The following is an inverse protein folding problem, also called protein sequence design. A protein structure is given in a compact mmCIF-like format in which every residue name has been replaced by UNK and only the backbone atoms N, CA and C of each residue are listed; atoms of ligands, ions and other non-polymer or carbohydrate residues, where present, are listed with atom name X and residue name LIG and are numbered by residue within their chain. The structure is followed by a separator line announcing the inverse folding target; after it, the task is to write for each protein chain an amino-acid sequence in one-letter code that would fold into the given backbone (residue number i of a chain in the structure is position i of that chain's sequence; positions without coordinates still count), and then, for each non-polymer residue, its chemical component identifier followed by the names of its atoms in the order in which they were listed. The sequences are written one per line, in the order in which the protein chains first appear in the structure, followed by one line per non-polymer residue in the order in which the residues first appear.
data_IF_781235294552
#
_entry.id   IF_781235294552
#
_cell.length_a   1.000
_cell.length_b   1.000
_cell.length_c   1.000
_cell.angle_alpha   90.00
_cell.angle_beta   90.00
_cell.angle_gamma   90.00
#
_symmetry.space_group_name_H-M   'P 1'
#
loop_
_entity.id
_entity.type
_entity.pdbx_description
1 polymer ?
#
# COMPACT_ATOMS: atom_id res chain seq x y z
N UNK A 1 39.50 15.29 -14.19
CA UNK A 1 39.26 14.42 -15.27
C UNK A 1 38.09 13.27 -14.77
N UNK A 2 37.06 12.88 -15.15
CA UNK A 2 36.24 11.55 -14.73
C UNK A 2 37.03 10.21 -15.71
N UNK A 3 37.35 9.55 -14.38
CA UNK A 3 37.84 8.26 -15.00
C UNK A 3 36.74 7.03 -14.94
N UNK A 4 35.59 7.43 -14.17
CA UNK A 4 34.61 5.97 -13.98
C UNK A 4 33.99 5.78 -14.58
N UNK A 5 33.69 6.14 -16.48
CA UNK A 5 33.28 5.70 -17.62
C UNK A 5 34.12 4.84 -18.00
N UNK A 6 35.40 4.73 -17.69
CA UNK A 6 36.72 3.85 -18.40
C UNK A 6 36.64 2.60 -17.32
N UNK A 7 35.94 2.21 -16.72
CA UNK A 7 36.11 1.62 -15.20
C UNK A 7 35.15 0.44 -16.13
N UNK A 8 35.61 -0.96 -16.16
CA UNK A 8 34.75 -2.33 -16.35
C UNK A 8 33.45 -2.27 -15.59
N UNK A 9 33.48 -1.90 -14.12
CA UNK A 9 33.10 -2.06 -13.50
C UNK A 9 31.59 -1.30 -13.04
N UNK A 10 31.69 0.34 -13.66
CA UNK A 10 30.69 1.32 -14.06
C UNK A 10 29.38 0.74 -14.50
N UNK A 11 28.50 0.94 -12.99
CA UNK A 11 26.92 1.02 -13.17
C UNK A 11 26.13 1.46 -14.77
N UNK A 12 26.85 2.60 -14.53
CA UNK A 12 26.02 3.36 -15.79
C UNK A 12 27.02 3.29 -17.48
N UNK A 13 27.96 2.14 -17.55
CA UNK A 13 28.31 2.07 -18.78
C UNK A 13 27.06 1.21 -19.31
N UNK A 14 27.20 1.71 -20.53
CA UNK A 14 25.95 0.89 -21.69
C UNK A 14 25.87 -0.66 -21.88
N UNK A 15 27.40 -1.05 -21.89
CA UNK A 15 27.83 -2.93 -21.72
C UNK A 15 26.69 -3.55 -20.69
N UNK A 16 27.47 -2.93 -18.69
CA UNK A 16 27.12 -3.51 -17.89
C UNK A 16 25.38 -3.25 -18.15
N UNK A 17 24.58 -1.99 -18.15
CA UNK A 17 22.99 -2.13 -18.33
C UNK A 17 22.62 -3.12 -19.23
N UNK A 18 23.25 -3.04 -20.26
CA UNK A 18 22.59 -4.37 -21.07
C UNK A 18 22.79 -5.56 -20.67
N UNK A 19 23.49 -6.21 -19.71
CA UNK A 19 24.08 -7.16 -19.04
C UNK A 19 22.78 -7.36 -18.03
N UNK A 20 22.61 -6.56 -17.68
CA UNK A 20 21.37 -6.02 -16.55
C UNK A 20 19.93 -6.49 -16.96
N UNK A 21 19.32 -6.09 -18.46
CA UNK A 21 18.46 -5.87 -18.74
C UNK A 21 18.22 -7.58 -19.70
N UNK A 22 19.49 -8.10 -19.88
CA UNK A 22 19.28 -9.30 -20.32
C UNK A 22 19.00 -10.53 -19.11
N UNK A 23 19.89 -10.30 -17.68
CA UNK A 23 19.45 -10.44 -16.93
C UNK A 23 18.46 -11.04 -16.39
N UNK A 24 17.58 -9.66 -15.85
CA UNK A 24 16.04 -9.02 -15.78
C UNK A 24 15.18 -10.05 -17.09
N UNK A 25 15.26 -9.72 -17.88
CA UNK A 25 14.79 -9.99 -19.37
C UNK A 25 14.77 -11.62 -18.70
N UNK A 26 15.95 -12.73 -18.75
CA UNK A 26 15.66 -14.39 -18.53
C UNK A 26 15.02 -14.63 -17.37
N UNK A 27 14.89 -13.65 -16.36
CA UNK A 27 14.18 -13.92 -14.78
C UNK A 27 12.98 -13.73 -15.30
N UNK A 28 12.01 -13.15 -16.12
CA UNK A 28 10.94 -12.36 -16.22
C UNK A 28 10.44 -13.37 -17.49
N UNK A 29 11.10 -14.23 -17.98
CA UNK A 29 11.09 -15.40 -18.95
C UNK A 29 10.79 -16.28 -18.38
N UNK A 30 12.17 -17.25 -17.35
CA UNK A 30 11.54 -17.99 -16.26
C UNK A 30 10.26 -18.13 -15.56
N UNK A 31 10.10 -16.44 -14.94
CA UNK A 31 9.16 -17.14 -14.07
C UNK A 31 7.85 -16.91 -14.87
N UNK A 32 7.98 -16.40 -15.97
CA UNK A 32 6.59 -17.11 -16.89
C UNK A 32 6.34 -18.28 -17.33
N UNK A 33 7.73 -19.13 -17.79
CA UNK A 33 7.62 -20.59 -17.80
C UNK A 33 7.28 -21.30 -16.27
N UNK A 34 7.62 -21.14 -15.25
CA UNK A 34 7.10 -21.41 -13.88
C UNK A 34 5.84 -21.55 -14.08
N UNK A 35 5.39 -20.07 -14.24
CA UNK A 35 3.40 -19.75 -14.21
C UNK A 35 2.89 -20.75 -15.26
N UNK A 36 3.46 -20.89 -16.22
CA UNK A 36 2.75 -21.95 -17.17
C UNK A 36 2.40 -22.95 -17.13
N UNK A 37 3.59 -23.58 -16.55
CA UNK A 37 4.30 -24.96 -15.54
C UNK A 37 3.21 -25.17 -14.72
N UNK A 38 2.85 -24.40 -13.19
CA UNK A 38 2.03 -24.31 -12.54
C UNK A 38 0.44 -24.01 -13.31
N UNK A 39 0.45 -23.54 -13.78
CA UNK A 39 -1.18 -23.27 -14.63
C UNK A 39 -1.92 -24.60 -15.02
N UNK A 40 -0.69 -25.64 -16.33
CA UNK A 40 -1.09 -26.44 -17.14
C UNK A 40 -1.21 -27.59 -15.31
N UNK A 41 -0.07 -27.50 -14.28
CA UNK A 41 -0.75 -28.54 -13.72
C UNK A 41 -1.63 -28.46 -12.92
N UNK A 42 -2.04 -27.09 -12.08
CA UNK A 42 -3.51 -26.45 -12.15
C UNK A 42 -4.19 -27.66 -12.95
N UNK A 43 -4.86 -27.23 -14.13
CA UNK A 43 -5.14 -27.67 -15.13
C UNK A 43 -5.54 -29.37 -15.55
N UNK A 44 -4.72 -29.74 -15.30
CA UNK A 44 -4.03 -31.30 -15.26
C UNK A 44 -5.00 -31.98 -13.67
N UNK A 45 -4.48 -31.05 -12.67
CA UNK A 45 -5.10 -31.82 -11.13
C UNK A 45 -6.95 -31.53 -11.05
N UNK A 46 -6.86 -30.94 -11.76
CA UNK A 46 -8.59 -30.27 -11.63
C UNK A 46 -9.54 -31.32 -12.74
N UNK A 47 -8.90 -31.80 -13.65
CA UNK A 47 -9.25 -32.96 -15.35
C UNK A 47 -9.41 -34.22 -14.37
N UNK A 48 -8.18 -34.18 -13.52
CA UNK A 48 -7.76 -35.87 -12.84
C UNK A 48 -8.87 -35.99 -11.66
N UNK A 49 -8.94 -35.48 -11.18
CA UNK A 49 -9.89 -35.36 -9.88
C UNK A 49 -11.52 -35.56 -10.28
N UNK A 50 -11.74 -34.28 -11.12
CA UNK A 50 -13.18 -35.10 -11.92
C UNK A 50 -13.01 -36.58 -12.16
N UNK A 51 -12.24 -37.22 -13.35
CA UNK A 51 -11.81 -38.16 -13.63
C UNK A 51 -12.24 -39.05 -12.89
N UNK A 52 -10.99 -39.11 -11.40
CA UNK A 52 -11.49 -40.17 -10.50
C UNK A 52 -13.06 -39.54 -9.80
N UNK A 53 -13.42 -38.59 -9.45
CA UNK A 53 -14.63 -38.07 -9.00
C UNK A 53 -15.98 -39.21 -10.00
N UNK A 54 -15.70 -38.97 -11.59
CA UNK A 54 -16.58 -40.18 -12.34
C UNK A 54 -16.15 -41.35 -12.25
N UNK A 55 -15.01 -41.78 -12.24
CA UNK A 55 -15.06 -42.78 -11.93
C UNK A 55 -15.23 -44.02 -10.93
N UNK A 56 -15.68 -43.03 -9.61
CA UNK A 56 -15.90 -43.35 -8.00
C UNK A 56 -17.41 -43.59 -8.46
N UNK A 57 -18.31 -42.57 -8.84
CA UNK A 57 -19.41 -42.35 -8.97
C UNK A 57 -20.00 -43.67 -10.06
N UNK A 58 -18.98 -43.93 -11.27
CA UNK A 58 -19.56 -45.18 -12.14
C UNK A 58 -19.25 -46.71 -11.85
N UNK A 59 -18.39 -46.63 -10.63
CA UNK A 59 -18.02 -48.06 -9.97
C UNK A 59 -19.07 -48.39 -8.49
N UNK A 60 -19.88 -47.34 -8.51
CA UNK A 60 -20.85 -47.56 -7.16
C UNK A 60 -22.07 -48.22 -8.10
N UNK A 61 -22.22 -48.52 -9.39
CA UNK A 61 -23.35 -49.02 -10.07
C UNK A 61 -22.88 -50.29 -10.55
N UNK A 62 -21.64 -50.59 -10.39
CA UNK A 62 -20.93 -51.85 -11.42
C UNK A 62 -20.99 -53.18 -10.43
N UNK A 63 -21.71 -52.83 -9.27
CA UNK A 63 -21.91 -54.08 -8.12
C UNK A 63 -23.14 -54.31 -8.03
N UNK A 64 -24.33 -53.77 -9.02
CA UNK A 64 -25.52 -54.11 -9.36
C UNK A 64 -25.73 -54.57 -10.88
N UNK A 65 -24.95 -54.09 -11.79
CA UNK A 65 -25.12 -54.05 -13.30
C UNK A 65 -24.81 -55.45 -13.63
N UNK A 66 -23.96 -56.30 -13.26
CA UNK A 66 -23.30 -57.44 -13.84
C UNK A 66 -24.35 -58.28 -13.86
N UNK A 67 -26.04 -58.04 -13.77
CA UNK A 67 -27.03 -59.19 -14.49
C UNK A 67 -27.36 -59.37 -15.76
N UNK A 68 -27.58 -58.09 -16.61
CA UNK A 68 -28.43 -57.50 -17.49
C UNK A 68 -27.20 -56.90 -18.68
N UNK A 69 -27.33 -58.09 -19.78
CA UNK A 69 -26.55 -57.75 -20.87
C UNK A 69 -27.63 -56.50 -21.75
N UNK A 70 -27.11 -55.18 -21.94
CA UNK A 70 -27.48 -54.65 -23.04
C UNK A 70 -26.64 -53.58 -23.56
N UNK A 71 -26.65 -53.66 -24.74
CA UNK A 71 -25.44 -52.32 -25.60
C UNK A 71 -25.77 -50.60 -25.17
N UNK A 72 -24.69 -50.76 -24.53
CA UNK A 72 -24.65 -48.97 -24.03
C UNK A 72 -24.53 -48.23 -25.27
N UNK A 73 -25.23 -47.50 -25.12
CA UNK A 73 -25.47 -46.30 -26.28
C UNK A 73 -23.73 -45.58 -25.37
N UNK A 74 -22.55 -45.56 -26.35
CA UNK A 74 -21.63 -44.57 -25.64
C UNK A 74 -21.98 -43.22 -25.80
N UNK A 75 -21.00 -42.30 -24.61
CA UNK A 75 -21.08 -40.43 -24.59
C UNK A 75 -20.93 -40.68 -26.09
N UNK A 76 -22.05 -39.41 -26.62
CA UNK A 76 -22.41 -39.01 -27.98
C UNK A 76 -21.24 -37.48 -27.84
N UNK A 77 -20.10 -38.07 -28.37
CA UNK A 77 -19.01 -36.61 -28.31
C UNK A 77 -19.71 -35.53 -29.24
N UNK A 78 -20.54 -34.58 -29.07
CA UNK A 78 -21.28 -33.78 -29.99
C UNK A 78 -20.28 -32.85 -30.78
N UNK A 79 -19.21 -33.13 -30.28
CA UNK A 79 -17.50 -32.29 -31.05
C UNK A 79 -16.87 -32.86 -31.24
N UNK A 80 -17.09 -34.51 -31.61
CA UNK A 80 -16.19 -35.42 -32.10
C UNK A 80 -16.19 -34.92 -34.12
N UNK A 81 -17.16 -34.33 -34.48
CA UNK A 81 -16.88 -33.80 -35.88
C UNK A 81 -16.57 -32.61 -36.08
N UNK A 82 -16.59 -31.46 -35.19
CA UNK A 82 -15.98 -30.28 -34.96
C UNK A 82 -14.60 -30.08 -35.00
N UNK A 83 -13.92 -31.59 -34.18
CA UNK A 83 -12.57 -31.15 -34.03
C UNK A 83 -11.80 -32.04 -35.58
N UNK A 84 -12.90 -33.43 -35.51
CA UNK A 84 -11.64 -34.29 -36.84
C UNK A 84 -12.25 -33.45 -38.21
N UNK A 85 -13.18 -32.98 -38.44
CA UNK A 85 -13.85 -32.08 -39.30
C UNK A 85 -13.32 -30.66 -40.01
N UNK A 86 -12.11 -30.64 -39.32
CA UNK A 86 -11.76 -28.69 -39.25
C UNK A 86 -12.14 -27.61 -39.85
N UNK A 87 -14.48 -27.95 -39.42
CA UNK A 87 -14.73 -26.64 -40.08
C UNK A 87 -14.61 -25.42 -39.59
N UNK A 88 -13.88 -25.82 -37.97
CA UNK A 88 -14.22 -24.64 -36.40
C UNK A 88 -12.66 -24.51 -36.65
N UNK A 89 -12.46 -23.76 -37.91
CA UNK A 89 -11.25 -22.65 -37.53
C UNK A 89 -12.17 -21.59 -36.95
N UNK A 90 -11.80 -21.48 -36.08
CA UNK A 90 -12.22 -20.34 -35.21
C UNK A 90 -11.78 -18.69 -36.07
N UNK A 91 -12.14 -18.37 -36.73
CA UNK A 91 -12.42 -16.92 -37.43
C UNK A 91 -12.89 -16.23 -36.11
N UNK A 92 -11.90 -15.94 -35.36
CA UNK A 92 -12.00 -14.98 -34.37
C UNK A 92 -13.52 -14.11 -34.72
N UNK A 93 -13.98 -13.97 -33.47
CA UNK A 93 -15.42 -13.26 -33.09
C UNK A 93 -14.50 -11.36 -33.97
N UNK A 94 -14.78 -11.27 -35.11
CA UNK A 94 -14.12 -9.91 -35.47
C UNK A 94 -14.28 -8.77 -34.45
N UNK A 95 -15.53 -8.61 -34.22
CA UNK A 95 -16.13 -7.77 -33.21
C UNK A 95 -15.30 -7.47 -31.48
N UNK A 96 -15.00 -8.89 -31.36
CA UNK A 96 -14.15 -8.96 -30.16
C UNK A 96 -12.58 -8.33 -30.38
N UNK A 97 -11.93 -8.65 -31.56
CA UNK A 97 -10.95 -8.38 -32.11
C UNK A 97 -10.79 -6.14 -31.62
N UNK A 98 -11.91 -5.62 -32.64
CA UNK A 98 -12.17 -4.54 -32.68
C UNK A 98 -12.33 -3.81 -31.36
N UNK A 99 -13.50 -4.61 -30.09
CA UNK A 99 -13.73 -4.46 -28.86
C UNK A 99 -12.09 -4.09 -28.31
N UNK A 100 -11.58 -4.90 -28.22
CA UNK A 100 -10.24 -5.05 -27.68
C UNK A 100 -9.43 -4.00 -28.43
N UNK A 101 -9.27 -3.90 -29.52
CA UNK A 101 -8.25 -2.72 -30.13
C UNK A 101 -8.93 -1.80 -29.54
N UNK A 102 -10.17 -1.23 -29.45
CA UNK A 102 -11.00 0.16 -29.14
C UNK A 102 -10.66 0.49 -27.47
N UNK A 103 -10.65 -0.82 -26.19
CA UNK A 103 -10.02 -0.89 -24.86
C UNK A 103 -9.06 -0.52 -24.75
N UNK A 104 -7.70 -0.78 -25.71
CA UNK A 104 -6.51 -0.52 -25.30
C UNK A 104 -6.88 1.00 -26.25
N UNK A 105 -7.24 0.89 -26.83
CA UNK A 105 -6.81 2.87 -27.49
C UNK A 105 -7.97 3.81 -26.46
N UNK A 106 -8.63 3.19 -25.52
CA UNK A 106 -9.43 3.86 -24.25
C UNK A 106 -8.06 4.17 -23.30
N UNK A 107 -7.89 2.93 -23.04
CA UNK A 107 -6.60 2.58 -22.11
C UNK A 107 -5.47 3.69 -22.44
N UNK A 108 -5.04 3.39 -23.13
CA UNK A 108 -3.80 4.52 -23.77
C UNK A 108 -4.24 5.90 -23.86
N UNK A 109 -5.45 6.17 -24.39
CA UNK A 109 -6.18 7.75 -24.41
C UNK A 109 -6.05 7.90 -22.96
N UNK A 110 -6.73 7.50 -21.71
CA UNK A 110 -7.31 7.80 -20.49
C UNK A 110 -5.61 7.90 -19.81
N UNK A 111 -4.31 7.10 -20.03
CA UNK A 111 -3.24 7.53 -19.63
C UNK A 111 -2.25 8.21 -20.57
N UNK A 112 -3.06 8.90 -21.09
CA UNK A 112 -2.51 9.75 -22.33
C UNK A 112 -0.92 9.59 -23.22
N UNK A 113 -0.88 8.25 -23.62
CA UNK A 113 -0.27 8.02 -24.57
C UNK A 113 -0.69 8.10 -25.97
N UNK A 114 -1.69 7.61 -26.24
CA UNK A 114 -2.32 7.69 -27.38
C UNK A 114 -3.15 9.33 -27.55
N UNK A 115 -2.46 10.35 -27.58
CA UNK A 115 -3.55 11.22 -27.77
C UNK A 115 -3.58 11.54 -29.11
N UNK A 116 -4.39 12.09 -30.37
CA UNK A 116 -4.77 12.05 -31.70
C UNK A 116 -4.26 13.59 -31.87
N UNK A 117 -3.46 13.73 -32.78
CA UNK A 117 -3.50 15.55 -33.21
C UNK A 117 -4.84 16.26 -33.70
N UNK A 118 -4.82 17.35 -32.70
CA UNK A 118 -6.05 18.22 -32.55
C UNK A 118 -7.00 17.58 -31.19
N UNK A 119 -6.58 16.91 -30.32
CA UNK A 119 -6.92 16.81 -28.94
C UNK A 119 -6.37 17.24 -28.11
N UNK A 120 -6.22 18.29 -28.13
CA UNK A 120 -4.47 18.66 -26.95
C UNK A 120 -5.81 19.47 -26.11
N UNK A 121 -4.98 19.31 -24.64
CA UNK A 121 -5.95 19.74 -23.45
C UNK A 121 -6.43 21.13 -23.37
N UNK A 122 -6.41 22.30 -24.13
CA UNK A 122 -6.92 23.63 -24.44
C UNK A 122 -8.45 23.51 -25.28
N UNK A 123 -8.97 22.24 -26.12
CA UNK A 123 -9.57 21.78 -26.98
C UNK A 123 -10.87 21.12 -26.29
N UNK A 124 -9.65 20.12 -25.72
CA UNK A 124 -11.02 18.93 -25.06
C UNK A 124 -11.48 19.52 -23.88
N UNK A 125 -10.45 19.95 -23.31
CA UNK A 125 -10.84 20.56 -22.16
C UNK A 125 -12.22 21.45 -21.61
N UNK A 126 -13.14 21.25 -21.09
CA UNK A 126 -14.40 21.93 -21.36
C UNK A 126 -13.96 23.19 -20.14
N UNK A 127 -13.09 23.34 -20.03
CA UNK A 127 -12.36 24.98 -19.15
C UNK A 127 -10.96 25.13 -19.87
N UNK A 128 -11.37 26.38 -20.00
CA UNK A 128 -9.50 27.27 -20.62
C UNK A 128 -8.62 27.10 -19.87
N UNK A 129 -7.16 26.19 -20.06
CA UNK A 129 -6.26 26.50 -19.14
C UNK A 129 -6.12 27.87 -18.56
N UNK A 130 -5.54 27.63 -16.90
CA UNK A 130 -5.47 28.69 -16.63
C UNK A 130 -4.51 29.89 -17.21
N UNK A 131 -3.69 29.69 -18.36
CA UNK A 131 -2.79 30.60 -18.97
C UNK A 131 -3.30 31.49 -20.21
N UNK A 132 -4.52 30.95 -20.21
CA UNK A 132 -5.72 31.81 -21.03
C UNK A 132 -6.61 32.69 -20.31
N UNK A 133 -7.02 31.99 -19.42
CA UNK A 133 -7.86 32.83 -18.40
C UNK A 133 -6.95 33.88 -17.65
N UNK A 134 -7.76 35.36 -18.30
CA UNK A 134 -7.30 36.29 -17.13
C UNK A 134 -7.52 35.61 -15.67
N UNK A 135 -6.25 36.05 -15.05
CA UNK A 135 -6.80 36.29 -13.45
C UNK A 135 -8.00 36.81 -13.49
N UNK A 136 -9.04 36.50 -12.13
CA UNK A 136 -10.27 36.85 -12.31
C UNK A 136 -10.22 38.05 -11.54
N UNK A 137 -10.77 39.05 -12.55
CA UNK A 137 -10.96 40.56 -11.47
C UNK A 137 -12.10 40.32 -10.96
N UNK A 138 -12.25 39.76 -9.56
CA UNK A 138 -12.85 40.13 -8.78
C UNK A 138 -12.49 41.14 -8.09
N UNK A 139 -13.48 42.17 -7.54
CA UNK A 139 -13.10 43.03 -6.65
C UNK A 139 -12.49 42.86 -5.83
N UNK A 140 -10.87 43.19 -5.19
CA UNK A 140 -10.43 42.70 -4.28
C UNK A 140 -11.55 42.64 -2.88
N UNK A 141 -11.39 41.53 -2.30
CA UNK A 141 -12.26 41.27 -0.92
C UNK A 141 -11.80 42.41 0.00
N UNK A 142 -12.44 43.13 0.63
CA UNK A 142 -12.33 44.12 1.67
C UNK A 142 -11.33 43.38 2.88
N UNK A 143 -9.42 43.76 2.99
CA UNK A 143 -8.90 43.65 3.97
C UNK A 143 -7.87 42.80 3.28
N UNK A 144 -6.82 42.23 4.13
CA UNK A 144 -5.57 41.72 3.82
C UNK A 144 -5.72 40.97 2.47
N UNK A 145 -5.23 40.44 1.56
CA UNK A 145 -5.23 39.45 0.40
C UNK A 145 -4.69 38.47 1.20
N UNK A 146 -5.16 36.76 1.44
CA UNK A 146 -4.18 35.99 1.65
C UNK A 146 -2.70 35.80 2.01
N UNK A 147 -2.05 36.58 0.83
CA UNK A 147 -0.79 36.49 0.49
C UNK A 147 -0.12 37.64 1.12
N UNK A 148 -0.66 38.52 1.50
CA UNK A 148 -0.57 39.76 2.64
C UNK A 148 -0.68 39.15 4.19
N UNK A 149 -1.48 38.45 4.70
CA UNK A 149 -1.65 37.19 5.48
C UNK A 149 -0.02 36.41 5.89
N UNK A 150 -0.05 35.74 5.11
CA UNK A 150 1.20 34.56 4.77
C UNK A 150 2.80 35.46 4.67
N UNK A 151 2.80 36.37 4.34
CA UNK A 151 3.98 37.78 4.11
C UNK A 151 4.26 37.99 5.30
N UNK A 152 3.12 38.67 5.79
CA UNK A 152 3.02 39.55 7.60
C UNK A 152 3.44 38.00 8.94
N UNK A 153 2.55 36.42 8.59
CA UNK A 153 3.05 35.74 9.55
C UNK A 153 4.85 35.04 9.16
N UNK A 154 5.20 35.04 7.79
CA UNK A 154 6.72 34.82 7.51
C UNK A 154 7.66 35.62 7.39
N UNK A 155 7.06 37.20 8.19
CA UNK A 155 8.26 37.89 8.47
C UNK A 155 8.97 38.56 9.61
N UNK A 156 10.34 37.75 9.25
CA UNK A 156 11.59 37.21 10.76
C UNK A 156 11.28 38.43 11.31
N UNK A 157 11.28 39.81 11.20
CA UNK A 157 11.10 40.86 12.03
C UNK A 157 10.32 41.21 13.05
N UNK A 158 8.80 40.40 12.25
CA UNK A 158 7.32 40.34 13.06
C UNK A 158 7.98 39.51 14.30
N UNK A 159 8.66 38.82 14.29
CA UNK A 159 8.77 37.16 15.12
C UNK A 159 9.54 37.54 16.24
N UNK A 160 10.99 38.55 15.66
CA UNK A 160 12.09 39.30 16.69
C UNK A 160 11.52 40.10 17.91
N UNK A 161 10.44 41.21 16.79
CA UNK A 161 9.64 42.10 17.56
C UNK A 161 8.75 41.26 19.00
N UNK A 162 7.99 40.04 18.59
CA UNK A 162 7.46 39.74 19.79
C UNK A 162 8.00 38.99 20.96
N UNK A 163 9.28 38.74 20.23
CA UNK A 163 10.30 37.95 21.30
C UNK A 163 10.94 39.19 22.34
N UNK A 164 11.28 40.28 21.78
CA UNK A 164 11.74 41.43 21.98
C UNK A 164 10.41 42.36 22.94
N UNK A 165 8.95 41.85 22.46
CA UNK A 165 7.70 42.38 23.59
C UNK A 165 8.13 41.82 24.75
N UNK A 166 8.61 40.55 25.10
CA UNK A 166 8.64 39.32 25.62
C UNK A 166 9.40 39.74 26.84
N UNK A 167 10.55 39.87 26.52
CA UNK A 167 11.70 40.33 27.06
C UNK A 167 11.72 41.70 27.77
N UNK A 168 10.63 42.81 27.34
CA UNK A 168 10.26 44.01 28.38
C UNK A 168 9.38 43.80 29.02
N UNK A 169 8.58 42.94 29.50
CA UNK A 169 8.05 42.48 30.38
C UNK A 169 8.54 41.74 31.45
N UNK A 170 9.73 41.14 31.27
CA UNK A 170 10.20 40.48 32.71
C UNK A 170 11.41 41.44 33.00
N UNK A 171 11.96 42.40 32.58
CA UNK A 171 12.69 43.24 32.63
C UNK A 171 12.21 44.54 33.32
N UNK A 172 10.75 44.49 33.59
CA UNK A 172 10.40 44.95 34.57
C UNK A 172 9.97 44.60 35.88
N UNK A 173 11.03 44.51 36.47
CA UNK A 173 11.34 44.19 38.05
C UNK A 173 10.34 44.89 38.44
N UNK A 174 9.19 45.26 39.53
CA UNK A 174 8.93 46.34 40.69
C UNK A 174 7.23 45.60 41.10
N UNK A 175 6.89 44.55 41.48
CA UNK A 175 6.08 43.97 42.42
C UNK A 175 5.02 43.50 41.47
N UNK A 176 4.72 42.10 42.14
CA UNK A 176 3.64 41.45 42.69
C UNK A 176 3.36 40.52 42.58
N UNK A 177 3.51 38.99 43.96
CA UNK A 177 3.03 38.11 43.88
C UNK A 177 2.48 37.66 43.27
N UNK A 178 1.89 36.45 43.09
CA UNK A 178 1.40 35.58 42.57
C UNK A 178 1.75 34.00 42.59
N UNK A 179 1.75 33.34 43.94
CA UNK A 179 1.31 31.77 44.02
C UNK A 179 0.92 31.14 43.29
N UNK A 180 1.31 30.19 42.26
CA UNK A 180 1.42 29.24 41.44
C UNK A 180 2.06 27.68 41.15
N UNK A 181 1.02 26.78 42.11
CA UNK A 181 1.90 25.36 41.73
C UNK A 181 3.16 25.05 41.31
N UNK A 182 3.51 24.21 42.26
CA UNK A 182 4.91 23.37 42.58
C UNK A 182 4.42 22.45 40.92
N UNK A 183 5.38 22.25 40.42
CA UNK A 183 5.27 21.09 39.08
C UNK A 183 6.21 19.63 39.53
N UNK A 184 5.73 19.33 39.13
CA UNK A 184 6.92 17.43 40.23
C UNK A 184 8.29 17.88 39.91
N UNK A 185 8.99 18.24 40.69
CA UNK A 185 10.28 18.58 40.72
C UNK A 185 10.87 17.10 40.35
N UNK A 186 11.72 17.11 38.94
CA UNK A 186 12.55 16.04 38.20
C UNK A 186 13.56 15.40 38.88
N UNK A 187 13.44 14.75 40.02
CA UNK A 187 14.53 14.50 40.68
C UNK A 187 16.08 14.11 39.67
N UNK A 188 16.68 14.57 39.58
CA UNK A 188 18.20 14.85 39.26
C UNK A 188 18.61 13.32 39.72
N UNK A 189 18.92 12.71 38.93
CA UNK A 189 19.35 10.82 38.89
C UNK A 189 20.59 10.85 40.33
N UNK A 190 20.16 10.76 41.21
CA UNK A 190 21.00 10.87 42.32
C UNK A 190 22.30 9.56 42.29
N UNK A 191 23.91 10.32 42.10
CA UNK A 191 24.81 9.12 41.88
C UNK A 191 24.80 8.27 40.27
N UNK A 192 26.02 8.58 40.41
CA UNK A 192 26.67 7.67 39.45
C UNK A 192 26.76 6.38 39.98
N UNK A 193 26.54 5.78 38.68
CA UNK A 193 26.11 3.94 39.00
C UNK A 193 27.44 3.38 39.56
N UNK A 194 27.07 1.96 40.50
CA UNK A 194 28.31 1.72 40.97
C UNK A 194 28.90 0.59 40.14
N UNK A 195 30.50 0.25 40.20
CA UNK A 195 31.13 -0.45 39.04
C UNK A 195 30.71 -1.71 38.78
N UNK A 196 29.61 -2.04 39.93
CA UNK A 196 28.79 -3.47 39.76
C UNK A 196 27.84 -3.57 38.97
N UNK A 197 26.64 -2.38 39.12
CA UNK A 197 26.10 -2.18 38.15
C UNK A 197 26.43 -1.77 36.65
N UNK A 198 27.67 -0.85 36.26
CA UNK A 198 28.32 -1.33 34.99
C UNK A 198 28.80 -2.50 34.61
N UNK A 199 29.27 -3.54 35.87
CA UNK A 199 29.65 -4.78 35.18
C UNK A 199 28.47 -5.69 34.64
N UNK A 200 27.53 -5.39 35.40
CA UNK A 200 25.90 -6.35 35.18
C UNK A 200 25.45 -5.64 33.84
N UNK A 201 25.73 -4.35 33.68
CA UNK A 201 24.87 -4.06 32.65
C UNK A 201 25.91 -3.92 31.16
N UNK A 202 27.33 -4.41 31.13
CA UNK A 202 27.73 -4.95 30.47
C UNK A 202 27.86 -6.69 30.14
N UNK A 203 27.22 -7.20 30.74
CA UNK A 203 27.21 -8.21 31.03
C UNK A 203 25.83 -8.86 30.07
N UNK A 204 25.05 -7.96 30.40
CA UNK A 204 22.99 -8.03 29.69
C UNK A 204 23.49 -7.41 28.69
N UNK A 205 24.85 -6.45 27.88
CA UNK A 205 24.64 -6.21 26.45
C UNK A 205 25.19 -6.93 25.95
N UNK A 206 26.31 -7.89 26.54
CA UNK A 206 27.18 -8.98 25.44
C UNK A 206 25.67 -10.34 25.79
N UNK A 207 25.49 -10.82 26.99
CA UNK A 207 24.68 -11.87 26.47
C UNK A 207 23.26 -11.52 25.48
N UNK A 208 22.60 -10.06 24.90
CA UNK A 208 21.96 -10.20 24.26
C UNK A 208 22.56 -9.94 22.97
N UNK A 209 23.59 -9.61 22.50
CA UNK A 209 24.74 -9.72 21.64
C UNK A 209 24.85 -11.43 21.38
N UNK A 210 25.66 -11.78 22.13
CA UNK A 210 25.92 -13.25 22.03
C UNK A 210 24.06 -14.07 21.36
N UNK A 211 23.02 -13.88 22.48
CA UNK A 211 21.86 -14.35 21.52
C UNK A 211 21.37 -13.99 20.27
N UNK A 212 21.29 -12.45 20.07
CA UNK A 212 21.27 -12.08 18.56
C UNK A 212 22.39 -12.95 17.42
N UNK A 213 23.47 -13.24 17.51
CA UNK A 213 24.90 -13.83 16.98
C UNK A 213 24.47 -15.24 16.99
N UNK A 214 24.20 -16.23 17.70
CA UNK A 214 23.46 -17.41 18.04
C UNK A 214 22.45 -17.78 16.93
N UNK A 215 21.25 -16.26 17.22
CA UNK A 215 20.13 -16.85 16.45
C UNK A 215 20.23 -16.78 14.84
N UNK A 216 21.02 -15.81 14.30
CA UNK A 216 22.06 -16.03 13.37
C UNK A 216 22.47 -17.19 12.55
N UNK A 217 23.51 -17.55 13.69
CA UNK A 217 23.82 -18.98 13.47
C UNK A 217 22.82 -20.20 13.22
N UNK A 218 21.93 -19.68 13.97
CA UNK A 218 21.07 -20.85 14.35
C UNK A 218 19.90 -20.81 12.73
N UNK A 219 19.96 -19.71 12.36
CA UNK A 219 18.69 -19.46 10.90
C UNK A 219 19.93 -20.46 9.89
N UNK A 220 21.99 -19.66 10.20
CA UNK A 220 22.37 -20.50 9.20
C UNK A 220 22.43 -22.16 9.12
N UNK A 221 22.24 -22.49 10.59
CA UNK A 221 22.59 -23.82 10.37
C UNK A 221 20.70 -24.87 10.26
N UNK A 222 19.89 -24.13 9.80
CA UNK A 222 18.79 -24.64 9.51
C UNK A 222 18.23 -25.18 10.64
N UNK A 223 18.44 -24.99 11.79
CA UNK A 223 17.76 -25.16 13.52
C UNK A 223 17.23 -24.28 14.09
N UNK A 224 16.73 -23.02 13.18
CA UNK A 224 15.88 -22.17 14.11
C UNK A 224 14.03 -22.60 13.77
N UNK A 225 13.51 -22.34 14.93
CA UNK A 225 11.99 -22.50 14.78
C UNK A 225 11.76 -21.27 13.84
N UNK A 226 10.84 -22.26 12.98
CA UNK A 226 9.82 -21.40 11.86
C UNK A 226 9.29 -19.92 13.16
N UNK A 227 9.62 -19.00 12.02
CA UNK A 227 9.05 -17.75 12.27
C UNK A 227 7.92 -17.50 12.03
N UNK A 228 7.58 -16.62 13.57
CA UNK A 228 5.90 -16.52 13.28
C UNK A 228 5.57 -15.26 12.57
N UNK A 229 4.94 -14.99 11.31
CA UNK A 229 5.07 -14.18 10.29
C UNK A 229 5.27 -12.24 11.05
N UNK A 230 5.80 -11.88 10.29
CA UNK A 230 6.26 -10.17 10.73
C UNK A 230 4.24 -10.11 10.61
N UNK A 231 4.15 -9.67 11.65
CA UNK A 231 2.76 -8.24 11.86
C UNK A 231 3.19 -7.50 10.95
N UNK A 232 2.54 -7.00 9.99
CA UNK A 232 3.12 -5.94 8.73
C UNK A 232 2.11 -4.74 9.76
N UNK A 233 3.31 -4.16 10.40
CA UNK A 233 2.74 -2.36 10.77
C UNK A 233 2.79 -1.54 9.57
N UNK A 234 1.97 -1.50 8.99
CA UNK A 234 0.93 0.16 7.92
C UNK A 234 2.19 0.73 8.63
N UNK A 235 2.79 0.99 7.19
CA UNK A 235 3.83 2.10 6.93
C UNK A 235 3.72 3.19 7.09
N UNK A 236 2.30 3.68 7.47
CA UNK A 236 1.56 5.15 8.42
C UNK A 236 1.64 5.37 9.63
N UNK A 237 1.84 4.08 10.22
CA UNK A 237 2.09 3.77 11.79
C UNK A 237 3.25 3.71 12.26
N UNK A 238 4.32 3.66 10.79
CA UNK A 238 5.70 3.56 11.41
C UNK A 238 6.01 4.89 12.19
N UNK A 239 6.42 4.73 13.43
CA UNK A 239 7.33 6.53 13.29
C UNK A 239 8.70 6.75 12.96
N UNK A 240 8.93 8.09 12.64
CA UNK A 240 9.90 8.51 12.07
C UNK A 240 11.16 8.60 13.16
N UNK A 241 12.04 7.67 13.31
CA UNK A 241 12.94 8.02 14.26
C UNK A 241 14.02 8.71 13.85
N UNK A 242 14.38 10.34 13.51
CA UNK A 242 14.90 11.34 13.49
C UNK A 242 16.24 11.25 14.62
N UNK A 243 17.10 10.96 13.84
CA UNK A 243 18.62 11.19 14.86
C UNK A 243 19.15 12.35 15.07
N UNK A 244 18.15 13.70 14.04
CA UNK A 244 18.30 15.08 13.98
C UNK A 244 16.86 15.39 14.91
N UNK A 245 16.99 16.62 15.71
CA UNK A 245 16.16 17.25 15.97
C UNK A 245 14.93 15.96 16.71
N UNK A 246 15.28 15.78 17.77
CA UNK A 246 14.13 14.37 18.09
C UNK A 246 12.92 15.18 18.75
N UNK A 247 12.67 16.31 18.98
CA UNK A 247 11.46 17.08 19.76
C UNK A 247 10.48 17.22 18.58
N UNK A 248 10.93 17.50 17.06
CA UNK A 248 9.74 17.74 16.27
C UNK A 248 9.08 16.46 15.40
N UNK A 249 10.44 14.60 15.42
CA UNK A 249 9.93 14.06 15.31
C UNK A 249 9.02 13.16 16.05
N UNK A 250 9.13 13.14 17.39
CA UNK A 250 8.37 12.46 18.53
C UNK A 250 7.03 13.71 18.41
N UNK A 251 5.80 13.23 17.68
CA UNK A 251 4.51 13.69 18.61
C UNK A 251 4.48 13.34 20.03
N UNK A 252 3.65 14.50 20.64
CA UNK A 252 3.62 14.63 22.33
C UNK A 252 2.14 13.07 22.26
N UNK A 253 2.50 12.38 23.39
CA UNK A 253 1.43 11.18 22.78
C UNK A 253 -0.13 11.79 23.35
N UNK A 254 -0.88 11.85 22.60
CA UNK A 254 -2.37 12.22 22.83
C UNK A 254 -2.49 11.20 24.16
N UNK A 255 -2.63 12.27 25.18
CA UNK A 255 -3.67 11.98 26.23
C UNK A 255 -4.75 12.11 25.74
N UNK A 256 -5.49 10.81 25.22
CA UNK A 256 -7.02 11.60 24.93
C UNK A 256 -8.05 11.56 26.17
N UNK A 257 -8.99 12.51 26.61
CA UNK A 257 -9.77 12.57 27.17
C UNK A 257 -10.76 11.46 26.78
N UNK A 258 -11.37 10.33 27.91
CA UNK A 258 -12.32 9.51 27.70
C UNK A 258 -13.07 10.59 27.78
N UNK A 259 -13.86 10.35 25.96
CA UNK A 259 -15.26 11.02 25.99
C UNK A 259 -16.15 9.78 26.25
N UNK A 260 -16.86 10.01 27.38
CA UNK A 260 -17.85 9.66 28.24
C UNK A 260 -19.09 9.22 27.21
N UNK A 261 -19.93 8.69 26.46
CA UNK A 261 -21.19 8.50 26.14
C UNK A 261 -22.15 8.79 27.05
N UNK A 262 -22.82 9.77 27.33
CA UNK A 262 -23.59 9.52 28.34
C UNK A 262 -24.62 10.68 27.65
N UNK A 263 -25.39 10.00 26.58
CA UNK A 263 -26.62 10.13 25.94
C UNK A 263 -27.89 9.20 26.22
N UNK A 264 -28.03 8.94 27.35
CA UNK A 264 -29.54 8.91 27.82
C UNK A 264 -30.50 8.01 26.93
N UNK A 265 -30.51 6.85 27.43
CA UNK A 265 -31.61 6.07 27.64
C UNK A 265 -32.96 6.40 27.86
N UNK A 266 -33.74 6.68 26.27
CA UNK A 266 -35.21 7.13 26.35
C UNK A 266 -35.55 6.08 25.54
N UNK A 267 -36.03 4.94 26.56
CA UNK A 267 -37.75 4.13 26.01
C UNK A 267 -38.79 4.25 25.17
N UNK A 268 -38.42 3.43 23.87
CA UNK A 268 -39.75 2.80 23.75
C UNK A 268 -40.64 3.55 22.81
N UNK A 269 -40.96 3.76 21.33
CA UNK A 269 -42.33 3.37 20.54
C UNK A 269 -41.43 3.05 19.48
N UNK A 270 -42.54 1.47 19.54
CA UNK A 270 -42.67 0.57 17.92
C UNK A 270 -43.42 1.32 16.66
N UNK A 271 -42.99 1.75 15.50
CA UNK A 271 -43.90 2.28 14.70
C UNK A 271 -43.37 0.80 13.43
N UNK A 272 -44.83 0.28 13.10
CA UNK A 272 -44.72 -0.89 12.60
C UNK A 272 -44.38 -0.12 10.46
N UNK A 273 -44.58 -0.44 10.01
CA UNK A 273 -44.65 -0.21 8.60
C UNK A 273 -45.91 -1.12 7.83
N UNK A 274 -46.70 -0.14 7.40
CA UNK A 274 -47.71 -0.59 6.92
C UNK A 274 -47.69 -0.59 5.51
N UNK A 275 -47.56 -1.57 4.87
CA UNK A 275 -47.74 -1.76 3.03
C UNK A 275 -49.03 -1.99 2.75
N UNK A 276 -49.58 -0.87 1.67
CA UNK A 276 -50.86 -0.41 0.87
C UNK A 276 -50.40 -1.09 0.08
N UNK A 277 -51.07 -1.73 -0.51
CA UNK A 277 -51.35 -2.57 -2.06
C UNK A 277 -52.49 -1.35 -2.87
N UNK A 278 -51.84 -1.22 -4.04
CA UNK A 278 -52.46 -0.18 -4.86
C UNK A 278 -53.09 -0.98 -6.12
N UNK A 279 -54.49 -1.39 -6.38
CA UNK A 279 -54.81 -2.11 -6.97
C UNK A 279 -56.33 -0.99 -7.61
N UNK A 280 -55.99 -0.38 -8.88
CA UNK A 280 -56.96 -0.09 -9.85
C UNK A 280 -56.75 0.57 -10.89
#
# INVERSE_FOLDING_TARGET
MNILPKKSWHVRNKDNVARVRRDEAQAREEEKERERRVLLAQQEARTEFLRKKARRQNSLPELEAAEAGAPTPGPVDLFRELLEEGKGVTRGNKEYEEEKRQEKERQEKALGILTYLGQSAAEAQTQPPWYQLPPGRGAPPPGPGPDEKIKQRLDPLREMQKHLKKKRRHSGDGGHSRKGKEGPDKQRPEARPSLDQLRADRLRREATERARAEALLARVRGTAPPEEQPVEMDERRGRYNSQFNPQWARRPANKTPALTDSWGDRRGRSCQPSYKTIYS
#
